data_IF_354630278191
#
_entry.id   IF_354630278191
#
_cell.length_a   1.000
_cell.length_b   1.000
_cell.length_c   1.000
_cell.angle_alpha   90.00
_cell.angle_beta   90.00
_cell.angle_gamma   90.00
#
_symmetry.space_group_name_H-M   'P 1'
#
loop_
_entity.id
_entity.type
_entity.pdbx_description
1 polymer ?
#
# COMPACT_ATOMS: atom_id res chain seq x y z
N UNK A 1 65.77 -41.37 20.80
CA UNK A 1 64.78 -40.25 20.20
C UNK A 1 64.12 -40.48 19.17
N UNK A 2 63.28 -41.19 19.68
CA UNK A 2 61.91 -41.56 18.65
C UNK A 2 60.73 -40.83 18.39
N UNK A 3 60.97 -40.15 17.33
CA UNK A 3 59.64 -39.66 16.63
C UNK A 3 58.16 -40.44 16.64
N UNK A 4 57.26 -39.95 17.44
CA UNK A 4 56.08 -40.58 17.76
C UNK A 4 54.92 -39.78 16.30
N UNK A 5 54.80 -40.70 15.25
CA UNK A 5 54.34 -40.67 14.38
C UNK A 5 53.05 -40.00 14.81
N UNK A 6 52.16 -38.44 14.15
CA UNK A 6 50.55 -38.17 14.28
C UNK A 6 49.88 -39.24 14.03
N UNK A 7 49.31 -40.19 14.75
CA UNK A 7 48.29 -40.77 14.28
C UNK A 7 47.11 -40.14 13.96
N UNK A 8 46.86 -39.90 12.74
CA UNK A 8 45.87 -38.97 11.63
C UNK A 8 44.73 -39.81 12.21
N UNK A 9 43.73 -39.05 13.22
CA UNK A 9 42.31 -39.57 13.73
C UNK A 9 41.86 -38.73 13.06
N UNK A 10 40.96 -39.87 12.17
CA UNK A 10 39.38 -39.59 11.28
C UNK A 10 38.55 -38.39 12.08
N UNK A 11 37.85 -39.08 13.25
CA UNK A 11 37.46 -38.06 14.65
C UNK A 11 37.89 -36.92 14.86
N UNK A 12 38.86 -36.88 14.86
CA UNK A 12 39.76 -35.35 15.00
C UNK A 12 39.45 -34.87 13.91
N UNK A 13 39.73 -34.99 12.91
CA UNK A 13 39.90 -34.54 11.54
C UNK A 13 38.16 -33.94 11.36
N UNK A 14 37.89 -35.13 10.78
CA UNK A 14 36.21 -34.78 11.17
C UNK A 14 35.26 -33.84 12.05
N UNK A 15 35.83 -33.67 12.91
CA UNK A 15 35.00 -32.59 14.50
C UNK A 15 35.86 -31.05 13.82
N UNK A 16 37.49 -30.99 13.41
CA UNK A 16 37.69 -29.70 12.89
C UNK A 16 37.11 -29.54 11.82
N UNK A 17 36.89 -30.27 10.77
CA UNK A 17 36.30 -30.09 9.21
C UNK A 17 34.67 -29.67 10.01
N UNK A 18 33.97 -30.48 10.52
CA UNK A 18 32.51 -29.86 10.87
C UNK A 18 33.13 -28.66 11.88
N UNK A 19 33.38 -28.11 12.16
CA UNK A 19 33.89 -26.42 13.05
C UNK A 19 34.31 -25.37 12.30
N UNK A 20 35.17 -26.19 11.66
CA UNK A 20 35.74 -24.71 10.50
C UNK A 20 34.50 -24.92 9.34
N UNK A 21 33.37 -25.66 8.85
CA UNK A 21 31.96 -25.26 8.22
C UNK A 21 30.90 -24.89 9.06
N UNK A 22 30.46 -24.93 10.10
CA UNK A 22 29.79 -24.83 10.84
C UNK A 22 30.02 -23.18 11.68
N UNK A 23 30.54 -23.28 11.79
CA UNK A 23 31.12 -21.69 12.66
C UNK A 23 31.05 -20.61 11.50
N UNK A 24 31.51 -20.33 10.26
CA UNK A 24 31.03 -19.63 9.04
C UNK A 24 29.74 -19.47 8.86
N UNK A 25 29.61 -20.80 9.10
CA UNK A 25 28.12 -20.51 8.27
C UNK A 25 26.85 -20.49 9.45
N UNK A 26 27.41 -20.37 10.62
CA UNK A 26 26.27 -20.07 11.61
C UNK A 26 26.09 -18.74 11.91
N UNK A 27 27.72 -17.93 11.73
CA UNK A 27 28.09 -16.41 11.76
C UNK A 27 27.09 -15.85 10.62
N UNK A 28 27.84 -16.88 9.28
CA UNK A 28 27.17 -15.78 8.09
C UNK A 28 25.36 -15.98 8.34
N UNK A 29 24.95 -16.77 8.73
CA UNK A 29 23.40 -16.80 9.23
C UNK A 29 23.15 -15.78 10.37
N UNK A 30 23.95 -15.46 11.43
CA UNK A 30 23.56 -14.43 12.23
C UNK A 30 23.89 -13.63 11.50
N UNK A 31 25.29 -13.14 10.38
CA UNK A 31 25.25 -11.87 9.51
C UNK A 31 24.00 -11.29 8.91
N UNK A 32 23.29 -12.35 7.86
CA UNK A 32 22.37 -12.28 7.29
C UNK A 32 20.73 -12.22 8.00
N UNK A 33 20.87 -12.43 9.20
CA UNK A 33 19.82 -12.98 9.80
C UNK A 33 19.69 -10.91 10.34
N UNK A 34 20.88 -10.76 10.91
CA UNK A 34 20.94 -9.36 11.89
C UNK A 34 21.04 -8.21 11.28
N UNK A 35 22.20 -8.76 10.72
CA UNK A 35 23.20 -7.32 9.81
C UNK A 35 22.92 -7.01 8.58
N UNK A 36 22.86 -7.86 7.67
CA UNK A 36 22.64 -7.13 5.98
C UNK A 36 21.26 -8.23 5.39
N UNK A 37 20.61 -7.65 4.66
CA UNK A 37 19.82 -8.08 3.66
C UNK A 37 19.60 -7.87 2.35
N UNK A 38 19.67 -9.23 1.11
CA UNK A 38 19.77 -8.80 -0.37
C UNK A 38 18.19 -7.78 -0.49
N UNK A 39 18.48 -7.28 -1.25
CA UNK A 39 17.11 -7.06 -1.93
C UNK A 39 17.39 -7.06 -3.33
N UNK A 40 16.29 -7.14 -4.25
CA UNK A 40 16.50 -6.79 -5.70
C UNK A 40 15.26 -5.78 -6.14
N UNK A 41 15.97 -4.56 -7.08
CA UNK A 41 14.82 -3.76 -7.46
C UNK A 41 13.81 -4.38 -8.74
N UNK A 42 12.96 -4.72 -8.27
CA UNK A 42 11.89 -5.47 -9.32
C UNK A 42 11.29 -4.48 -10.14
N UNK A 43 10.64 -3.12 -9.83
CA UNK A 43 9.92 -1.99 -10.56
C UNK A 43 10.72 -0.43 -10.79
N UNK A 44 10.28 0.12 -11.52
CA UNK A 44 10.81 1.47 -11.76
C UNK A 44 10.62 2.54 -10.95
N UNK A 45 9.74 2.38 -9.91
CA UNK A 45 9.29 3.18 -8.90
C UNK A 45 10.35 4.06 -8.16
N UNK A 46 11.73 3.62 -8.12
CA UNK A 46 12.66 4.41 -7.47
C UNK A 46 14.23 5.04 -8.90
N UNK A 47 13.29 4.73 -10.22
CA UNK A 47 14.15 5.08 -11.05
C UNK A 47 14.35 6.72 -10.88
N UNK A 48 15.78 7.30 -11.11
CA UNK A 48 16.41 7.77 -10.80
C UNK A 48 17.75 7.39 -9.82
N UNK A 49 17.34 6.82 -8.77
CA UNK A 49 18.46 6.33 -7.82
C UNK A 49 18.69 4.90 -7.85
N UNK A 50 17.54 4.65 -8.17
CA UNK A 50 17.97 2.55 -8.35
C UNK A 50 17.05 2.19 -9.81
N UNK A 51 17.36 1.20 -10.48
CA UNK A 51 17.04 0.97 -11.46
C UNK A 51 16.62 -0.99 -11.44
N UNK A 52 15.60 -1.31 -12.26
CA UNK A 52 15.24 -2.38 -12.26
C UNK A 52 16.58 -3.17 -12.56
N UNK A 53 16.75 -4.32 -12.05
CA UNK A 53 17.76 -5.46 -11.96
C UNK A 53 18.97 -5.27 -10.76
N UNK A 54 18.78 -4.12 -9.87
CA UNK A 54 19.78 -3.21 -9.04
C UNK A 54 19.43 -4.25 -7.56
N UNK A 55 20.35 -4.82 -7.26
CA UNK A 55 20.85 -5.43 -5.83
C UNK A 55 21.17 -4.92 -4.89
N UNK A 56 20.66 -4.44 -3.58
CA UNK A 56 20.95 -3.62 -2.65
C UNK A 56 21.50 -4.60 -1.47
N UNK A 57 21.96 -3.85 -0.67
CA UNK A 57 22.49 -4.62 0.91
C UNK A 57 21.49 -3.42 1.71
N UNK A 58 20.69 -3.96 2.18
CA UNK A 58 20.19 -3.39 3.52
C UNK A 58 20.49 -3.75 4.88
N UNK A 59 21.05 -2.33 5.63
CA UNK A 59 21.23 -2.16 6.97
C UNK A 59 20.08 -2.57 7.92
N UNK A 60 19.91 -3.66 8.25
CA UNK A 60 19.18 -3.91 9.85
C UNK A 60 18.83 -3.51 10.71
N UNK A 61 19.65 -3.52 11.32
CA UNK A 61 20.43 -2.15 12.67
C UNK A 61 20.11 -1.17 12.75
N UNK A 62 20.13 -0.47 11.96
CA UNK A 62 20.04 1.06 11.67
C UNK A 62 18.35 1.28 11.96
N UNK A 63 17.69 0.72 11.66
CA UNK A 63 16.02 0.95 12.36
C UNK A 63 15.59 0.07 12.93
N UNK A 64 15.95 -0.95 13.29
CA UNK A 64 15.86 -2.11 14.48
C UNK A 64 16.00 -3.66 13.47
N UNK A 65 16.27 -4.33 13.61
CA UNK A 65 16.64 -5.77 13.37
C UNK A 65 15.21 -6.83 13.74
N UNK A 66 14.08 -7.01 12.81
CA UNK A 66 13.18 -7.89 13.41
C UNK A 66 14.02 -8.93 14.08
N UNK A 67 12.87 -9.37 15.19
CA UNK A 67 13.45 -10.56 15.98
C UNK A 67 12.37 -12.12 15.01
N UNK A 68 13.63 -13.02 14.89
CA UNK A 68 12.48 -14.01 14.29
C UNK A 68 11.60 -14.49 15.48
N UNK A 69 10.62 -15.20 14.42
CA UNK A 69 9.18 -15.69 14.46
C UNK A 69 8.44 -14.71 15.56
N UNK A 70 8.33 -13.79 15.55
CA UNK A 70 7.87 -12.47 16.42
C UNK A 70 7.68 -11.14 15.59
N UNK A 71 6.59 -10.14 15.74
CA UNK A 71 6.69 -9.10 15.03
C UNK A 71 7.35 -7.82 16.10
N UNK A 72 8.28 -8.26 16.63
CA UNK A 72 8.90 -7.56 17.40
C UNK A 72 10.36 -6.98 16.74
N UNK A 73 10.79 -5.78 17.25
CA UNK A 73 11.91 -5.59 16.29
C UNK A 73 13.29 -5.14 17.76
N UNK A 74 14.36 -5.57 17.80
CA UNK A 74 15.64 -4.83 18.49
C UNK A 74 15.34 -3.21 17.97
N UNK A 75 15.62 -2.43 19.11
CA UNK A 75 15.88 -1.13 18.96
C UNK A 75 17.51 -0.83 18.31
N UNK A 76 16.33 0.39 17.03
CA UNK A 76 17.58 0.73 16.11
C UNK A 76 18.55 1.78 17.05
N UNK A 77 19.64 2.64 16.17
CA UNK A 77 20.45 3.12 16.53
C UNK A 77 19.77 4.18 16.39
N UNK A 78 19.02 4.49 15.10
CA UNK A 78 18.78 5.56 14.26
C UNK A 78 17.26 5.59 13.99
N UNK A 79 16.26 6.66 13.39
CA UNK A 79 15.04 6.03 12.82
C UNK A 79 15.13 7.07 11.73
N UNK A 80 14.46 6.71 10.83
CA UNK A 80 14.41 7.02 9.47
C UNK A 80 14.14 8.51 8.89
N UNK A 81 14.98 8.99 8.38
CA UNK A 81 15.20 10.70 8.13
C UNK A 81 14.69 11.07 6.49
N UNK A 82 14.39 12.36 6.52
CA UNK A 82 14.21 12.69 4.91
C UNK A 82 15.02 12.56 4.39
N UNK A 83 15.08 11.77 2.78
CA UNK A 83 16.03 11.68 2.08
C UNK A 83 16.47 9.86 2.04
N UNK A 84 16.33 9.52 3.08
CA UNK A 84 16.92 8.04 3.51
C UNK A 84 16.00 7.18 2.54
N UNK A 85 16.35 5.89 1.54
CA UNK A 85 16.14 4.99 0.94
C UNK A 85 15.79 3.95 2.19
N UNK A 86 14.31 3.39 1.89
CA UNK A 86 13.98 2.79 3.18
C UNK A 86 13.85 1.29 2.65
N UNK A 87 13.50 0.72 3.37
CA UNK A 87 12.92 -0.83 3.06
C UNK A 87 12.15 -1.30 3.81
N UNK A 88 10.51 -1.78 3.55
CA UNK A 88 9.74 -1.78 4.80
C UNK A 88 8.65 -2.50 3.87
N UNK A 89 7.69 -3.18 5.03
CA UNK A 89 6.74 -4.13 4.50
C UNK A 89 5.68 -3.16 4.34
N UNK A 90 5.08 -3.40 2.76
CA UNK A 90 3.83 -2.72 3.00
C UNK A 90 2.85 -2.37 3.69
N UNK A 91 2.16 -1.18 4.54
CA UNK A 91 1.65 -1.31 5.26
C UNK A 91 -0.02 -1.55 4.83
N UNK A 92 -0.42 -1.74 3.59
CA UNK A 92 -2.12 -1.75 3.55
C UNK A 92 -2.28 -3.61 3.46
N UNK A 93 -0.99 -4.42 3.20
CA UNK A 93 -1.41 -5.99 3.94
C UNK A 93 -1.45 -6.18 5.23
N UNK A 94 -2.47 -6.72 5.82
CA UNK A 94 -2.63 -7.76 6.66
C UNK A 94 -1.07 -8.61 7.18
N UNK A 95 -0.72 -8.99 8.76
CA UNK A 95 0.55 -9.96 8.72
C UNK A 95 0.11 -11.15 8.59
N UNK A 96 -1.37 -11.67 8.46
CA UNK A 96 -1.75 -12.76 8.07
C UNK A 96 -3.05 -12.70 7.53
N UNK A 97 -3.00 -13.96 6.20
CA UNK A 97 -3.57 -14.60 5.21
C UNK A 97 -5.44 -14.01 5.63
N UNK A 98 -6.28 -13.35 5.14
CA UNK A 98 -7.30 -12.99 5.12
C UNK A 98 -7.38 -11.88 6.64
N UNK A 99 -6.63 -11.67 6.75
CA UNK A 99 -6.19 -10.77 8.01
C UNK A 99 -6.69 -11.64 9.47
N UNK A 100 -6.75 -12.92 9.16
CA UNK A 100 -7.02 -13.99 10.44
C UNK A 100 -5.64 -14.35 11.48
N UNK A 101 -4.97 -13.54 12.23
CA UNK A 101 -4.10 -14.23 13.32
C UNK A 101 -4.52 -15.39 14.14
N UNK A 102 -5.39 -15.58 13.97
CA UNK A 102 -5.92 -16.88 14.91
C UNK A 102 -5.38 -18.21 14.22
N UNK A 103 -5.94 -17.92 12.97
CA UNK A 103 -6.09 -19.34 11.96
C UNK A 103 -4.34 -19.40 11.20
N UNK A 104 -3.80 -18.64 11.59
CA UNK A 104 -2.04 -18.96 10.34
C UNK A 104 -1.16 -18.53 11.81
N UNK A 105 0.11 -19.31 11.59
CA UNK A 105 0.91 -19.37 12.25
C UNK A 105 1.90 -19.03 10.98
N UNK A 106 2.92 -18.00 10.81
CA UNK A 106 3.90 -17.69 10.06
C UNK A 106 4.68 -18.32 10.74
N UNK A 107 5.95 -19.39 9.69
CA UNK A 107 6.75 -20.05 10.42
C UNK A 107 8.13 -19.53 9.66
N UNK A 108 8.13 -19.29 8.27
CA UNK A 108 9.30 -18.34 7.59
C UNK A 108 8.89 -17.93 6.70
N UNK A 109 10.08 -17.10 6.10
CA UNK A 109 10.24 -16.29 4.33
C UNK A 109 11.01 -17.01 3.40
N UNK A 110 11.02 -18.21 2.55
CA UNK A 110 11.59 -18.79 1.79
C UNK A 110 12.17 -18.21 0.65
N UNK A 111 12.67 -16.66 0.94
CA UNK A 111 13.32 -16.07 0.18
C UNK A 111 12.66 -15.67 -1.45
N UNK A 112 12.58 -16.94 -2.56
CA UNK A 112 12.20 -16.93 -3.54
C UNK A 112 10.77 -17.21 -3.66
N UNK A 113 10.31 -17.58 -2.83
CA UNK A 113 8.67 -18.54 -2.32
C UNK A 113 8.22 -17.45 -1.55
N UNK A 114 7.88 -16.43 -1.09
CA UNK A 114 7.18 -16.02 -0.16
C UNK A 114 7.17 -16.44 1.21
N UNK A 115 6.18 -16.31 1.78
CA UNK A 115 6.18 -15.94 3.24
C UNK A 115 5.20 -17.49 3.37
N UNK A 116 5.56 -18.53 4.09
CA UNK A 116 4.93 -19.71 4.63
C UNK A 116 4.25 -19.65 5.80
N UNK A 117 3.18 -20.43 6.04
CA UNK A 117 1.95 -20.45 6.93
C UNK A 117 1.72 -21.72 7.45
N UNK A 118 1.22 -21.58 8.41
CA UNK A 118 0.48 -23.37 9.05
C UNK A 118 -0.66 -22.72 9.49
N UNK A 119 -1.79 -23.58 8.43
CA UNK A 119 -3.14 -23.18 8.76
C UNK A 119 -3.76 -24.15 9.51
N UNK A 120 -4.43 -23.72 10.67
CA UNK A 120 -4.87 -24.44 11.59
C UNK A 120 -5.86 -24.91 11.71
N UNK A 121 -7.17 -24.51 10.20
CA UNK A 121 -8.09 -25.01 9.83
C UNK A 121 -8.39 -24.48 8.67
N UNK A 122 -7.23 -25.93 7.72
CA UNK A 122 -7.49 -26.28 6.21
C UNK A 122 -8.81 -26.73 5.75
N UNK A 123 -8.99 -25.62 4.77
CA UNK A 123 -10.34 -26.31 3.64
C UNK A 123 -10.24 -28.04 3.84
N UNK A 124 -11.04 -28.98 3.68
CA UNK A 124 -11.10 -30.21 2.65
C UNK A 124 -10.64 -30.00 1.84
N UNK A 125 -9.45 -31.78 1.83
CA UNK A 125 -8.44 -31.57 0.71
C UNK A 125 -7.18 -31.01 0.63
N UNK A 126 -6.65 -29.83 1.80
CA UNK A 126 -5.65 -29.27 1.71
C UNK A 126 -4.81 -29.17 2.53
N UNK A 127 -3.35 -29.21 2.66
CA UNK A 127 -2.66 -29.12 3.33
C UNK A 127 -2.41 -28.03 4.33
N UNK A 128 -2.42 -28.30 5.48
CA UNK A 128 -1.99 -27.41 6.56
C UNK A 128 -1.11 -25.95 6.38
N UNK A 129 0.35 -26.79 5.99
CA UNK A 129 1.33 -26.09 5.37
C UNK A 129 1.06 -24.99 4.03
N UNK A 130 0.62 -23.81 3.88
CA UNK A 130 0.07 -22.82 2.92
C UNK A 130 1.19 -21.61 2.55
N UNK A 131 1.32 -21.39 0.93
CA UNK A 131 1.99 -20.46 1.25
C UNK A 131 1.17 -19.70 0.49
N UNK A 132 0.86 -18.20 0.05
CA UNK A 132 0.34 -17.27 -0.71
C UNK A 132 0.95 -16.14 -1.65
N UNK A 133 1.25 -16.23 -3.10
CA UNK A 133 1.85 -16.03 -3.77
C UNK A 133 1.72 -14.80 -3.82
N UNK A 134 1.09 -13.96 -3.70
CA UNK A 134 0.77 -12.30 -3.20
C UNK A 134 1.14 -12.18 -1.83
N UNK A 135 2.03 -12.97 -1.06
CA UNK A 135 2.22 -12.16 0.01
C UNK A 135 2.93 -11.03 0.55
N UNK A 136 2.67 -10.55 2.02
CA UNK A 136 3.27 -9.15 2.07
C UNK A 136 4.51 -8.90 1.69
N UNK A 137 4.23 -7.78 0.89
CA UNK A 137 5.45 -7.49 -0.33
C UNK A 137 6.70 -6.18 0.48
N UNK A 138 7.80 -6.56 0.48
CA UNK A 138 8.63 -5.27 1.01
C UNK A 138 8.39 -4.37 -0.34
N UNK A 139 8.21 -3.18 0.25
CA UNK A 139 8.60 -2.63 -0.62
C UNK A 139 10.01 -1.02 -0.08
N UNK A 140 10.54 -0.08 -1.35
CA UNK A 140 11.96 0.54 -1.35
C UNK A 140 11.56 1.83 -1.87
N UNK A 141 11.22 2.76 -0.99
CA UNK A 141 10.76 4.30 -0.94
C UNK A 141 11.72 5.13 -0.19
N UNK A 142 11.94 6.09 -0.83
CA UNK A 142 12.29 7.42 -0.35
C UNK A 142 11.47 7.92 1.05
N UNK A 143 11.74 7.91 2.15
CA UNK A 143 11.23 9.02 3.17
C UNK A 143 11.37 10.64 3.04
N UNK A 144 10.18 10.85 3.24
CA UNK A 144 10.56 12.47 2.45
C UNK A 144 10.37 13.45 3.82
N UNK A 145 8.94 13.13 5.26
CA UNK A 145 8.90 13.17 5.53
C UNK A 145 8.67 12.86 6.79
N UNK A 146 8.24 13.14 8.17
CA UNK A 146 8.66 12.30 9.47
C UNK A 146 7.08 12.76 10.37
N UNK A 147 7.15 12.00 11.69
CA UNK A 147 5.91 12.63 12.29
C UNK A 147 6.28 14.02 12.47
N UNK A 148 4.92 14.40 13.04
CA UNK A 148 4.66 16.20 13.24
C UNK A 148 5.42 17.00 12.05
N UNK A 149 5.68 16.41 10.45
CA UNK A 149 5.70 17.10 9.52
C UNK A 149 4.33 17.34 8.99
N UNK A 150 4.25 18.47 8.60
CA UNK A 150 3.20 18.91 7.58
C UNK A 150 3.72 18.62 6.07
N UNK A 151 2.53 17.66 5.49
CA UNK A 151 2.92 17.45 3.52
C UNK A 151 1.21 17.81 3.32
N UNK A 152 2.00 17.87 2.00
CA UNK A 152 0.91 18.57 0.67
C UNK A 152 1.02 18.55 -0.47
N UNK A 153 0.32 17.99 -1.22
CA UNK A 153 1.10 17.98 -2.65
C UNK A 153 0.06 18.94 -3.62
N UNK A 154 0.41 19.36 -4.78
CA UNK A 154 -0.46 20.74 -5.61
C UNK A 154 0.41 20.20 -7.22
N UNK A 155 -0.23 20.66 -7.84
CA UNK A 155 -0.04 19.95 -8.90
C UNK A 155 1.05 19.23 -9.25
N UNK A 156 1.25 17.94 -8.81
CA UNK A 156 1.94 17.44 -8.35
C UNK A 156 3.15 17.88 -7.78
N UNK A 157 3.41 18.86 -6.86
CA UNK A 157 4.37 19.26 -6.15
C UNK A 157 4.54 18.90 -4.90
N UNK A 158 5.63 18.24 -4.10
CA UNK A 158 5.57 18.26 -3.02
C UNK A 158 5.88 19.36 -2.40
N UNK A 159 5.07 19.71 -0.97
CA UNK A 159 5.53 20.47 0.29
C UNK A 159 5.25 19.81 1.19
N UNK A 160 6.76 19.72 2.01
CA UNK A 160 6.74 19.79 3.47
C UNK A 160 6.72 20.74 4.15
N UNK A 161 6.13 21.03 5.34
CA UNK A 161 6.47 22.61 6.58
C UNK A 161 6.17 23.36 5.27
N UNK A 162 4.62 23.14 4.75
CA UNK A 162 5.13 24.72 3.40
C UNK A 162 6.10 24.61 2.39
N UNK A 163 7.14 23.98 2.24
CA UNK A 163 8.41 24.67 1.54
C UNK A 163 8.08 23.14 0.87
N UNK A 164 8.20 23.95 -0.70
CA UNK A 164 8.44 23.00 -1.92
C UNK A 164 9.84 22.12 -1.70
N UNK A 165 9.47 20.82 -2.12
CA UNK A 165 10.90 19.98 -2.17
C UNK A 165 11.04 19.98 -3.81
N UNK A 166 12.15 20.00 -4.28
CA UNK A 166 12.82 20.05 -5.32
C UNK A 166 14.19 19.26 -5.50
N UNK A 167 14.32 18.30 -4.62
CA UNK A 167 15.25 17.26 -4.33
C UNK A 167 14.87 15.78 -3.96
N UNK A 168 13.59 15.70 -2.75
CA UNK A 168 13.20 14.65 -2.79
C UNK A 168 11.82 14.65 -2.38
N UNK A 169 11.42 13.32 -3.49
CA UNK A 169 11.21 13.53 -4.72
C UNK A 169 10.55 14.89 -5.54
N UNK A 170 11.22 15.95 -5.85
CA UNK A 170 11.35 17.01 -6.13
C UNK A 170 10.65 17.41 -7.56
N UNK A 171 11.08 16.32 -8.33
CA UNK A 171 10.39 16.30 -9.76
C UNK A 171 10.15 14.70 -9.83
N UNK A 172 9.19 14.56 -10.23
CA UNK A 172 8.77 13.34 -10.87
C UNK A 172 9.06 12.64 -11.98
N UNK A 173 10.13 11.77 -12.69
CA UNK A 173 9.98 12.00 -13.97
C UNK A 173 8.91 11.74 -14.79
N UNK A 174 8.22 13.11 -15.64
CA UNK A 174 7.23 13.16 -16.59
C UNK A 174 7.65 11.65 -17.61
N UNK A 175 7.33 10.63 -17.00
CA UNK A 175 7.50 9.41 -18.12
C UNK A 175 6.75 9.59 -19.68
N UNK A 176 5.75 9.90 -19.55
CA UNK A 176 4.42 10.70 -20.64
C UNK A 176 4.45 11.95 -21.63
N UNK A 177 4.38 12.71 -22.40
CA UNK A 177 4.17 13.65 -22.71
C UNK A 177 2.75 14.14 -22.93
N UNK A 178 1.74 13.70 -21.90
CA UNK A 178 0.55 14.39 -21.45
C UNK A 178 0.21 13.92 -20.34
N UNK A 179 -0.25 14.35 -19.58
CA UNK A 179 -0.60 13.50 -18.30
C UNK A 179 -2.23 14.22 -18.16
N UNK A 180 -2.94 13.53 -17.49
CA UNK A 180 -4.14 13.64 -17.41
C UNK A 180 -4.03 13.69 -16.02
N UNK A 181 -5.00 15.14 -15.14
CA UNK A 181 -5.12 15.51 -13.83
C UNK A 181 -5.28 14.29 -13.06
N UNK A 182 -4.20 13.58 -12.02
CA UNK A 182 -4.26 12.61 -11.05
C UNK A 182 -4.78 13.47 -9.82
N UNK A 183 -5.65 13.01 -9.03
CA UNK A 183 -5.89 13.33 -7.66
C UNK A 183 -4.87 12.55 -6.77
N UNK A 184 -3.83 11.71 -6.59
CA UNK A 184 -2.64 11.68 -6.28
C UNK A 184 -1.43 13.02 -6.21
N UNK A 185 -2.06 13.78 -7.51
CA UNK A 185 -1.58 15.11 -7.49
C UNK A 185 -1.84 16.21 -6.73
N UNK A 186 -2.77 15.70 -6.30
CA UNK A 186 -3.72 17.10 -5.59
C UNK A 186 -4.26 16.21 -3.88
N UNK A 187 -3.36 16.97 -2.56
CA UNK A 187 -3.33 16.48 -1.55
C UNK A 187 -3.47 17.93 -0.98
N UNK A 188 -4.78 18.21 -0.11
CA UNK A 188 -4.44 19.25 0.80
C UNK A 188 -3.53 18.89 2.21
N UNK A 189 -3.24 19.80 2.49
CA UNK A 189 -2.26 19.53 3.77
C UNK A 189 -2.85 19.19 4.78
N UNK A 190 -1.81 17.87 5.40
CA UNK A 190 -1.99 17.08 6.68
C UNK A 190 -0.92 17.00 7.60
N UNK A 191 -0.77 16.81 8.52
CA UNK A 191 0.34 16.75 9.35
C UNK A 191 -0.20 15.28 9.46
N UNK A 192 1.32 14.67 9.38
CA UNK A 192 1.79 13.24 10.09
C UNK A 192 1.58 12.47 11.34
N UNK A 193 0.80 12.16 12.14
CA UNK A 193 0.76 12.09 13.37
C UNK A 193 1.69 11.41 14.65
N UNK A 194 1.69 11.74 15.57
CA UNK A 194 3.01 11.78 16.48
C UNK A 194 2.65 10.76 17.26
N UNK A 195 3.95 10.12 18.14
CA UNK A 195 3.40 9.14 19.22
C UNK A 195 2.91 10.12 20.03
N UNK A 196 1.55 9.55 20.34
CA UNK A 196 0.76 10.00 21.86
C UNK A 196 -0.16 10.61 21.23
N UNK A 197 -0.43 11.13 19.80
CA UNK A 197 -1.60 11.59 19.46
C UNK A 197 -2.92 10.92 19.47
N UNK A 198 -3.93 11.42 19.98
CA UNK A 198 -5.37 10.76 20.20
C UNK A 198 -6.01 11.46 19.02
N UNK A 199 -6.54 10.45 18.42
CA UNK A 199 -8.09 10.67 17.26
C UNK A 199 -8.91 10.53 17.93
N UNK A 200 -10.57 10.84 17.67
CA UNK A 200 -11.94 10.00 17.86
C UNK A 200 -11.83 10.30 16.51
N UNK A 201 -12.38 8.51 16.01
CA UNK A 201 -12.59 8.01 15.24
C UNK A 201 -14.12 8.33 14.21
N UNK A 202 -14.82 8.43 15.11
CA UNK A 202 -15.97 8.88 14.63
C UNK A 202 -16.01 10.16 14.26
N UNK A 203 -15.21 10.86 14.69
CA UNK A 203 -15.32 12.08 14.05
C UNK A 203 -13.92 12.71 12.77
N UNK A 204 -13.34 11.35 12.04
CA UNK A 204 -12.61 11.52 10.59
C UNK A 204 -13.37 11.58 9.54
N UNK A 205 -12.77 12.13 8.62
CA UNK A 205 -13.10 12.01 7.30
C UNK A 205 -13.26 9.96 7.22
N UNK A 206 -13.96 9.84 5.65
CA UNK A 206 -13.81 8.36 5.66
C UNK A 206 -12.27 7.60 5.44
N UNK A 207 -11.58 8.60 4.73
CA UNK A 207 -10.44 8.74 4.02
C UNK A 207 -9.43 8.75 5.09
N UNK A 208 -9.29 9.44 6.19
CA UNK A 208 -8.72 9.49 6.98
C UNK A 208 -9.07 8.25 8.70
N UNK A 209 -10.11 7.85 8.92
CA UNK A 209 -10.41 6.74 8.94
C UNK A 209 -10.05 5.74 8.64
N UNK A 210 -9.91 5.47 7.37
CA UNK A 210 -8.92 4.60 7.12
C UNK A 210 -7.31 4.43 7.38
N UNK A 211 -7.06 5.87 6.93
CA UNK A 211 -5.64 5.61 7.69
C UNK A 211 -5.16 5.63 8.75
N UNK A 212 -6.41 6.04 9.82
CA UNK A 212 -6.26 5.27 10.83
C UNK A 212 -6.52 3.37 11.18
N UNK A 213 -7.16 3.24 10.62
CA UNK A 213 -7.41 1.57 10.67
C UNK A 213 -5.75 0.93 9.84
N UNK A 214 -4.94 1.33 9.08
CA UNK A 214 -4.10 1.01 8.84
C UNK A 214 -2.84 1.46 9.78
N UNK A 215 -2.72 2.44 10.43
CA UNK A 215 -1.73 2.81 11.64
C UNK A 215 -2.44 1.39 12.23
N UNK A 216 -3.16 1.46 12.38
CA UNK A 216 -3.79 0.55 13.99
C UNK A 216 -3.55 -0.98 13.93
N UNK A 217 -3.47 -1.41 12.26
CA UNK A 217 -3.05 -2.99 11.67
C UNK A 217 -1.69 -2.88 12.05
N UNK A 218 -0.48 -1.95 11.80
CA UNK A 218 0.86 -1.68 11.71
C UNK A 218 1.49 -2.11 13.53
N UNK A 219 0.43 -1.40 13.78
CA UNK A 219 0.80 -1.48 15.62
C UNK A 219 0.21 -2.84 16.40
N UNK A 220 -0.47 -3.47 15.54
CA UNK A 220 -1.45 -4.13 16.47
C UNK A 220 -1.45 -5.71 15.40
N UNK A 221 0.03 -6.01 14.80
CA UNK A 221 -0.15 -6.94 13.78
C UNK A 221 -0.54 -8.61 14.16
N UNK A 222 -0.71 -8.73 15.54
CA UNK A 222 -1.21 -9.69 15.88
C UNK A 222 -2.57 -10.32 16.19
N UNK A 223 -3.25 -8.51 16.04
CA UNK A 223 -4.59 -8.63 16.54
C UNK A 223 -5.70 -8.33 15.06
N UNK A 224 -7.07 -8.83 15.10
CA UNK A 224 -7.73 -8.59 13.93
C UNK A 224 -8.94 -7.13 13.97
N UNK A 225 -7.80 -6.40 12.91
CA UNK A 225 -8.54 -5.45 13.25
C UNK A 225 -9.41 -5.58 11.66
N UNK A 226 -11.21 -4.85 12.02
CA UNK A 226 -11.90 -4.54 11.06
C UNK A 226 -12.64 -3.26 11.30
N UNK A 227 -12.86 -2.72 10.00
CA UNK A 227 -13.90 -1.62 9.86
C UNK A 227 -15.10 -1.72 8.98
N UNK A 228 -16.32 -2.18 9.92
CA UNK A 228 -17.42 -1.98 9.29
C UNK A 228 -18.15 -0.64 9.46
N UNK A 229 -18.58 -0.45 7.76
CA UNK A 229 -19.51 -0.08 7.24
C UNK A 229 -21.27 -0.11 6.91
N UNK A 230 -21.89 0.36 7.80
CA UNK A 230 -23.52 0.79 7.12
C UNK A 230 -24.38 1.70 7.24
N UNK A 231 -24.96 1.58 6.12
CA UNK A 231 -25.86 3.08 5.60
C UNK A 231 -26.69 3.50 6.22
N UNK A 232 -27.54 4.34 6.90
CA UNK A 232 -28.93 4.39 7.46
C UNK A 232 -29.04 5.72 6.55
N UNK A 233 -30.29 5.06 6.41
CA UNK A 233 -31.29 6.03 5.70
C UNK A 233 -32.30 6.66 6.95
N UNK A 234 -32.45 7.90 7.21
CA UNK A 234 -33.29 8.89 7.82
C UNK A 234 -33.27 7.97 9.40
N UNK A 235 -32.41 7.30 9.89
CA UNK A 235 -31.67 6.83 11.19
C UNK A 235 -31.88 5.26 11.18
N UNK A 236 -32.47 4.50 9.97
CA UNK A 236 -32.69 3.27 9.96
C UNK A 236 -31.69 2.67 9.18
N UNK A 237 -31.08 1.58 9.44
CA UNK A 237 -30.26 0.83 8.73
C UNK A 237 -30.43 0.45 7.20
N UNK A 238 -30.11 0.63 6.02
CA UNK A 238 -30.70 0.17 4.51
C UNK A 238 -29.09 0.06 3.57
N UNK A 239 -28.26 -1.14 3.73
CA UNK A 239 -27.02 -1.55 3.48
C UNK A 239 -28.13 -1.84 2.34
N UNK A 240 -28.91 -2.25 1.77
CA UNK A 240 -29.09 -2.08 0.50
C UNK A 240 -29.80 -1.10 -0.67
N UNK A 241 -29.51 -0.30 0.07
CA UNK A 241 -29.48 1.26 -0.84
C UNK A 241 -29.16 1.38 -1.86
N UNK A 242 -29.53 1.61 -2.82
CA UNK A 242 -29.24 1.89 -4.34
C UNK A 242 -28.86 3.26 -5.03
N UNK A 243 -27.88 3.75 -4.83
CA UNK A 243 -27.44 4.98 -5.47
C UNK A 243 -27.87 5.02 -6.59
N UNK A 244 -28.72 6.09 -7.03
CA UNK A 244 -29.28 6.05 -8.51
C UNK A 244 -28.26 6.39 -9.72
N UNK A 245 -27.47 7.54 -9.17
CA UNK A 245 -26.61 8.61 -9.99
C UNK A 245 -24.93 8.54 -9.01
N UNK A 246 -24.56 7.53 -8.82
CA UNK A 246 -23.11 7.10 -7.88
C UNK A 246 -21.94 7.85 -8.98
N UNK A 247 -21.25 8.65 -8.40
CA UNK A 247 -20.76 9.15 -9.25
C UNK A 247 -18.53 9.08 -8.76
N UNK A 248 -18.03 8.44 -9.79
CA UNK A 248 -16.87 7.73 -9.27
C UNK A 248 -15.94 8.66 -10.56
N UNK A 249 -14.69 9.73 -9.92
CA UNK A 249 -13.69 10.03 -11.25
C UNK A 249 -12.86 8.95 -11.85
N UNK A 250 -12.89 9.00 -12.46
CA UNK A 250 -11.73 8.19 -13.79
C UNK A 250 -10.74 8.35 -13.11
N UNK A 251 -10.05 7.56 -12.37
CA UNK A 251 -8.46 7.17 -11.97
C UNK A 251 -7.61 5.82 -12.25
N UNK A 252 -6.46 6.34 -12.30
CA UNK A 252 -5.51 4.94 -12.87
C UNK A 252 -5.59 3.70 -12.35
N UNK A 253 -6.45 3.63 -10.70
CA UNK A 253 -6.09 2.36 -9.87
C UNK A 253 -8.06 2.00 -9.80
N UNK A 254 -8.38 2.58 -10.14
CA UNK A 254 -10.38 2.37 -10.00
C UNK A 254 -10.96 1.48 -11.20
N UNK A 255 -9.84 0.90 -11.55
CA UNK A 255 -10.54 -0.21 -12.52
C UNK A 255 -11.23 -1.09 -12.85
N UNK A 256 -11.24 -1.56 -11.59
CA UNK A 256 -12.51 -2.61 -10.46
C UNK A 256 -13.67 -1.92 -10.85
N UNK A 257 -13.74 -1.14 -9.89
CA UNK A 257 -15.20 0.42 -9.34
C UNK A 257 -15.43 0.32 -10.54
N UNK A 258 -14.79 1.20 -11.92
CA UNK A 258 -15.23 1.78 -13.13
C UNK A 258 -15.61 0.41 -13.90
N UNK A 259 -15.31 -1.26 -14.03
CA UNK A 259 -15.64 -2.16 -14.64
C UNK A 259 -17.10 -2.71 -14.06
N UNK A 260 -17.38 -2.29 -12.84
CA UNK A 260 -18.42 -2.85 -11.90
C UNK A 260 -19.37 -2.04 -12.50
N UNK A 261 -19.15 -0.43 -12.42
CA UNK A 261 -20.27 0.42 -12.82
C UNK A 261 -20.73 -0.25 -14.20
N UNK A 262 -20.03 -0.06 -14.92
CA UNK A 262 -20.36 -0.27 -16.89
C UNK A 262 -20.61 -1.30 -16.82
N UNK A 263 -20.20 -2.48 -16.03
CA UNK A 263 -20.99 -3.75 -16.35
C UNK A 263 -22.87 -3.19 -15.79
N UNK A 264 -23.25 -2.89 -14.93
CA UNK A 264 -24.20 -2.00 -14.41
C UNK A 264 -25.00 -1.60 -14.93
N UNK A 265 -24.28 -0.55 -15.91
CA UNK A 265 -24.99 0.38 -16.19
C UNK A 265 -24.41 0.21 -18.42
N UNK A 266 -25.01 -0.19 -18.54
CA UNK A 266 -25.21 -0.42 -20.11
C UNK A 266 -25.38 0.73 -21.28
N UNK A 267 -25.81 1.86 -20.39
CA UNK A 267 -25.71 3.12 -21.28
C UNK A 267 -24.31 4.13 -21.78
N UNK A 268 -22.92 3.84 -21.01
CA UNK A 268 -21.87 4.51 -20.94
C UNK A 268 -21.38 3.38 -22.11
N UNK A 269 -21.86 3.58 -23.40
CA UNK A 269 -20.88 2.81 -24.68
C UNK A 269 -20.91 4.53 -25.70
N UNK A 270 -20.22 5.46 -25.74
CA UNK A 270 -19.21 5.78 -26.74
C UNK A 270 -18.48 6.47 -26.78
N UNK A 271 -18.06 7.32 -25.36
CA UNK A 271 -16.76 7.89 -25.01
C UNK A 271 -15.47 7.62 -24.80
N UNK A 272 -14.55 8.21 -25.01
CA UNK A 272 -13.05 7.79 -24.69
C UNK A 272 -13.09 8.67 -23.42
N UNK A 273 -13.23 7.94 -22.23
CA UNK A 273 -12.77 8.29 -20.76
C UNK A 273 -11.44 8.83 -20.44
N UNK A 274 -11.32 9.38 -20.57
CA UNK A 274 -10.05 10.44 -19.65
C UNK A 274 -9.82 10.33 -18.27
N UNK A 275 -8.83 10.56 -17.92
CA UNK A 275 -8.41 10.88 -16.01
C UNK A 275 -9.05 11.95 -15.81
N UNK A 276 -9.69 12.24 -14.70
CA UNK A 276 -10.48 13.81 -14.22
C UNK A 276 -12.18 13.69 -14.88
N UNK A 277 -12.46 12.89 -15.92
CA UNK A 277 -13.15 12.71 -16.00
C UNK A 277 -14.52 12.33 -15.02
N UNK A 278 -15.59 12.44 -14.84
CA UNK A 278 -16.42 11.68 -13.72
C UNK A 278 -17.43 10.34 -14.45
N UNK A 279 -17.41 9.33 -14.27
CA UNK A 279 -18.53 8.19 -14.66
C UNK A 279 -19.40 8.31 -13.49
N UNK A 280 -20.86 8.18 -13.84
CA UNK A 280 -22.29 7.73 -12.69
C UNK A 280 -22.69 6.76 -13.35
N UNK A 281 -23.44 6.37 -12.00
CA UNK A 281 -24.64 5.63 -12.61
C UNK A 281 -24.95 4.88 -11.26
N UNK A 282 -26.03 3.95 -11.73
CA UNK A 282 -26.50 3.15 -10.35
C UNK A 282 -25.85 2.50 -9.76
N UNK A 283 -25.31 2.46 -8.45
CA UNK A 283 -24.68 1.26 -7.40
C UNK A 283 -25.34 1.03 -5.62
N UNK A 284 -25.18 -0.26 -5.75
CA UNK A 284 -26.08 -0.58 -4.26
C UNK A 284 -24.56 -0.50 -3.36
N UNK A 285 -25.19 0.28 -2.27
CA UNK A 285 -24.19 0.36 -1.20
C UNK A 285 -23.36 -1.10 -0.77
N UNK A 286 -24.45 -1.79 -0.55
CA UNK A 286 -24.19 -3.10 0.11
C UNK A 286 -22.82 -3.98 -1.17
N UNK A 287 -23.08 -3.79 -2.81
CA UNK A 287 -21.79 -3.60 -3.86
C UNK A 287 -20.58 -3.72 -4.01
N UNK A 288 -21.25 -1.81 -3.43
CA UNK A 288 -19.62 -1.30 -3.09
C UNK A 288 -18.97 -1.29 -2.36
N UNK A 289 -19.32 -1.82 -0.63
CA UNK A 289 -18.83 -2.25 0.45
C UNK A 289 -18.22 -3.25 0.53
N UNK A 290 -18.50 -4.57 -0.51
CA UNK A 290 -18.01 -5.80 -1.17
C UNK A 290 -16.34 -5.22 -2.19
N UNK A 291 -16.69 -4.35 -2.82
CA UNK A 291 -15.80 -3.85 -3.85
C UNK A 291 -14.82 -2.88 -3.10
N UNK A 292 -15.29 -2.58 -2.03
CA UNK A 292 -14.13 -1.56 -1.63
C UNK A 292 -13.39 -2.44 -0.36
N UNK A 293 -14.48 -3.91 0.20
CA UNK A 293 -13.36 -4.29 1.03
C UNK A 293 -12.42 -5.25 0.53
N UNK A 294 -12.54 -5.71 -0.78
CA UNK A 294 -11.47 -6.25 -2.07
C UNK A 294 -10.59 -5.55 -2.60
N UNK A 295 -10.17 -4.09 -2.55
CA UNK A 295 -9.60 -3.29 -3.13
C UNK A 295 -8.61 -3.72 -4.53
N UNK A 296 -7.57 -3.10 -4.93
CA UNK A 296 -6.53 -3.32 -5.95
C UNK A 296 -6.21 -4.42 -5.97
N UNK A 297 -6.25 -5.63 -5.47
CA UNK A 297 -5.11 -6.77 -5.14
C UNK A 297 -6.00 -7.53 -5.93
N UNK A 298 -5.28 -8.48 -7.32
CA UNK A 298 -6.82 -9.38 -7.74
C UNK A 298 -6.59 -10.53 -6.56
N UNK A 299 -7.75 -10.66 -6.72
CA UNK A 299 -8.55 -11.74 -6.05
C UNK A 299 -7.98 -13.11 -6.34
N UNK A 300 -7.27 -13.31 -7.52
CA UNK A 300 -7.04 -14.34 -8.11
C UNK A 300 -5.16 -14.26 -8.40
N UNK A 301 -4.50 -15.04 -7.94
CA UNK A 301 -3.37 -15.96 -8.51
C UNK A 301 -3.43 -16.47 -9.48
N UNK A 302 -3.74 -15.84 -11.02
CA UNK A 302 -3.90 -16.86 -11.94
C UNK A 302 -3.34 -18.12 -12.51
N UNK A 303 -2.15 -18.07 -11.54
CA UNK A 303 -0.99 -19.67 -11.00
C UNK A 303 -1.10 -20.40 -9.85
N UNK A 304 -2.03 -19.84 -9.15
CA UNK A 304 -2.40 -20.49 -8.31
C UNK A 304 -3.03 -22.34 -8.84
N UNK A 305 -1.81 -22.82 -8.88
CA UNK A 305 -2.13 -24.41 -8.80
C UNK A 305 -2.23 -24.99 -7.34
N UNK A 306 -3.63 -25.55 -7.40
CA UNK A 306 -3.70 -26.48 -6.15
C UNK A 306 -2.47 -27.04 -5.06
N UNK A 307 -3.09 -27.23 -3.77
CA UNK A 307 -1.76 -28.07 -3.27
C UNK A 307 -1.00 -26.84 -2.30
N UNK A 308 -0.22 -26.57 -1.87
CA UNK A 308 0.69 -25.79 -0.72
C UNK A 308 0.05 -23.92 -1.44
N UNK A 309 -0.23 -23.82 -2.42
CA UNK A 309 -0.69 -22.18 -2.65
C UNK A 309 -2.09 -22.15 -2.66
N UNK A 310 -2.87 -21.26 -1.76
CA UNK A 310 -3.82 -20.74 -1.47
C UNK A 310 -4.34 -19.21 -2.45
N UNK A 311 -5.68 -18.97 -2.72
CA UNK A 311 -5.44 -17.47 -3.30
C UNK A 311 -6.02 -17.14 -1.55
N UNK A 312 -5.46 -15.54 -1.67
CA UNK A 312 -6.31 -14.54 -0.52
C UNK A 312 -6.86 -13.59 -1.38
N UNK A 313 -7.92 -12.57 -0.72
CA UNK A 313 -8.63 -11.63 -0.79
C UNK A 313 -7.94 -10.50 0.28
N UNK A 314 -7.46 -9.64 0.20
CA UNK A 314 -6.54 -8.67 0.75
C UNK A 314 -7.85 -7.99 1.01
N UNK A 315 -8.09 -7.44 2.26
CA UNK A 315 -9.23 -6.52 2.71
C UNK A 315 -8.26 -5.08 2.39
N UNK A 316 -8.62 -4.67 1.48
CA UNK A 316 -7.88 -3.21 0.89
C UNK A 316 -8.95 -2.40 0.74
N UNK A 317 -9.61 -1.43 1.51
CA UNK A 317 -10.41 -0.49 1.59
C UNK A 317 -9.16 0.36 1.05
N UNK A 318 -9.35 1.37 -0.09
CA UNK A 318 -9.02 2.08 -0.55
C UNK A 318 -9.74 3.29 -0.58
N UNK A 319 -8.95 4.53 0.38
CA UNK A 319 -8.70 5.72 1.30
C UNK A 319 -9.93 6.85 0.37
N UNK A 320 -9.36 6.42 -1.52
CA UNK A 320 -10.32 7.41 -2.31
C UNK A 320 -11.46 7.06 -2.44
N UNK A 321 -11.85 5.56 -2.59
CA UNK A 321 -13.13 4.74 -2.96
C UNK A 321 -13.76 5.19 -1.68
N UNK A 322 -13.26 5.08 -0.54
CA UNK A 322 -14.05 5.75 0.80
C UNK A 322 -14.29 7.19 0.88
N UNK A 323 -13.60 8.30 0.36
CA UNK A 323 -13.80 9.51 0.29
C UNK A 323 -15.25 9.27 -0.68
N UNK A 324 -15.29 9.15 -1.81
CA UNK A 324 -16.15 9.21 -3.15
C UNK A 324 -17.36 8.29 -2.32
N UNK A 325 -17.27 7.47 -1.48
CA UNK A 325 -18.61 7.32 -0.72
C UNK A 325 -19.13 8.15 0.27
N UNK A 326 -18.43 8.54 0.93
CA UNK A 326 -18.37 9.84 1.78
C UNK A 326 -19.32 11.45 0.81
N UNK A 327 -18.67 11.60 0.10
CA UNK A 327 -19.63 12.08 -1.48
C UNK A 327 -20.53 12.11 -1.60
N UNK A 328 -20.57 11.03 -1.89
CA UNK A 328 -22.10 10.75 -2.55
C UNK A 328 -23.25 10.78 -1.72
N UNK A 329 -22.82 10.23 -0.47
CA UNK A 329 -23.56 9.77 0.66
C UNK A 329 -23.92 11.31 1.06
N UNK A 330 -23.02 12.59 1.00
CA UNK A 330 -23.39 13.93 1.43
C UNK A 330 -24.38 14.63 0.28
N UNK A 331 -24.10 14.22 -1.00
CA UNK A 331 -24.36 15.16 -2.31
C UNK A 331 -26.03 14.66 -2.24
N UNK A 332 -26.71 12.99 -1.94
CA UNK A 332 -27.90 12.98 -1.92
C UNK A 332 -28.60 13.10 -0.54
N UNK A 333 -27.86 13.55 0.66
CA UNK A 333 -28.34 14.33 1.82
C UNK A 333 -28.50 16.17 1.48
N UNK A 334 -27.98 16.61 0.86
CA UNK A 334 -27.74 17.97 0.51
C UNK A 334 -29.19 18.43 -0.48
N UNK A 335 -29.56 19.73 -0.47
CA UNK A 335 -30.80 19.97 -1.04
C UNK A 335 -30.29 20.27 -2.08
N UNK A 336 -31.06 19.64 -3.75
CA UNK A 336 -30.61 19.72 -4.77
C UNK A 336 -31.10 21.14 -4.86
N UNK A 337 -29.93 21.79 -6.11
CA UNK A 337 -30.31 23.13 -6.72
C UNK A 337 -30.25 22.56 -7.82
N UNK A 338 -32.41 22.48 -7.68
CA UNK A 338 -33.11 22.38 -9.37
C UNK A 338 -33.04 23.69 -10.16
N UNK A 339 -32.07 24.00 -10.79
CA UNK A 339 -32.24 25.12 -12.09
C UNK A 339 -33.26 24.65 -12.58
N UNK A 340 -34.45 25.36 -12.67
CA UNK A 340 -35.64 24.99 -13.43
C UNK A 340 -35.26 25.68 -14.88
N UNK A 341 -36.00 24.63 -15.75
CA UNK A 341 -35.36 25.00 -17.08
C UNK A 341 -35.74 26.42 -17.43
N UNK A 342 -34.79 27.46 -17.83
CA UNK A 342 -35.41 28.75 -18.25
C UNK A 342 -36.82 28.73 -18.91
N UNK A 343 -37.58 28.82 -18.30
CA UNK A 343 -39.02 29.43 -19.16
C UNK A 343 -38.94 30.71 -19.45
N UNK A 344 -38.96 31.16 -21.02
CA UNK A 344 -38.79 32.42 -21.70
C UNK A 344 -40.51 33.05 -21.29
N UNK A 345 -40.71 34.08 -20.88
CA UNK A 345 -41.65 34.47 -20.52
C UNK A 345 -41.85 36.14 -21.34
N UNK A 346 -43.01 36.43 -21.53
CA UNK A 346 -43.24 37.26 -22.73
C UNK A 346 -43.93 38.66 -21.88
N UNK A 347 -43.06 40.06 -21.72
CA UNK A 347 -43.62 41.41 -21.17
C UNK A 347 -45.30 41.51 -21.77
N UNK A 348 -45.44 42.55 -21.16
CA UNK A 348 -47.02 43.03 -21.67
C UNK A 348 -46.43 43.96 -23.06
N UNK A 349 -45.25 43.64 -23.75
CA UNK A 349 -45.39 44.62 -24.77
C UNK A 349 -44.68 43.24 -25.75
N UNK A 350 -44.20 42.33 -25.56
CA UNK A 350 -44.34 41.36 -26.40
C UNK A 350 -42.85 40.96 -26.74
N UNK A 351 -41.81 41.32 -25.10
CA UNK A 351 -40.45 41.03 -25.06
C UNK A 351 -40.01 39.92 -24.61
N UNK A 352 -39.27 38.88 -25.07
CA UNK A 352 -38.53 37.59 -24.11
C UNK A 352 -37.97 37.99 -22.89
N UNK A 353 -38.42 37.63 -21.77
CA UNK A 353 -37.39 37.95 -20.96
C UNK A 353 -37.13 36.61 -20.00
N UNK A 354 -35.86 36.92 -19.92
CA UNK A 354 -35.28 35.17 -18.89
C UNK A 354 -35.65 35.04 -17.39
N UNK A 355 -36.54 34.73 -17.02
CA UNK A 355 -37.03 34.50 -15.74
C UNK A 355 -35.75 33.24 -15.04
N UNK A 356 -34.93 33.66 -14.42
CA UNK A 356 -34.01 33.31 -13.78
C UNK A 356 -34.14 32.94 -12.64
N UNK A 357 -35.05 31.59 -12.24
CA UNK A 357 -35.96 31.46 -10.74
C UNK A 357 -35.10 29.57 -10.61
N UNK A 358 -33.93 30.29 -9.32
CA UNK A 358 -33.91 28.77 -9.33
C UNK A 358 -35.05 28.31 -7.76
N UNK A 359 -34.99 26.85 -7.87
CA UNK A 359 -36.29 26.61 -6.71
C UNK A 359 -35.57 25.39 -5.74
N UNK A 360 -35.46 26.06 -4.62
CA UNK A 360 -35.14 25.07 -4.31
C UNK A 360 -36.05 23.82 -3.68
N UNK A 361 -35.20 22.24 -3.65
CA UNK A 361 -36.15 21.31 -3.12
C UNK A 361 -36.32 22.15 -1.35
N UNK A 362 -37.36 21.70 -0.54
CA UNK A 362 -37.71 21.77 0.96
C UNK A 362 -36.59 21.16 1.09
N UNK A 363 -35.69 21.52 2.57
CA UNK A 363 -35.18 20.64 3.18
C UNK A 363 -35.36 19.53 3.67
N UNK A 364 -36.97 19.10 3.63
CA UNK A 364 -37.36 18.11 4.33
C UNK A 364 -37.89 17.03 3.88
N UNK A 365 -37.42 16.92 2.25
CA UNK A 365 -38.16 15.90 1.80
C UNK A 365 -37.57 14.80 1.18
N UNK A 366 -35.56 15.13 1.44
CA UNK A 366 -34.89 14.33 0.92
C UNK A 366 -34.57 13.23 1.85
N UNK A 367 -34.29 12.12 1.57
CA UNK A 367 -33.60 10.95 2.39
C UNK A 367 -32.58 11.68 3.10
N UNK A 368 -32.56 11.45 4.73
CA UNK A 368 -31.20 11.86 4.81
C UNK A 368 -30.26 10.34 5.07
N UNK A 369 -29.12 10.41 4.60
CA UNK A 369 -28.15 9.46 4.54
C UNK A 369 -26.82 9.61 5.43
N UNK A 370 -26.48 8.85 5.88
CA UNK A 370 -25.55 8.62 7.23
C UNK A 370 -24.79 7.12 7.42
N UNK A 371 -23.40 7.39 7.25
CA UNK A 371 -22.26 6.30 7.46
C UNK A 371 -22.22 6.08 8.98
N UNK A 372 -22.37 4.99 9.38
CA UNK A 372 -22.38 4.31 10.34
C UNK A 372 -21.19 3.56 10.12
N UNK A 373 -20.33 3.87 11.17
CA UNK A 373 -18.78 3.08 10.93
C UNK A 373 -18.43 2.57 12.45
N UNK A 374 -17.93 1.47 12.46
CA UNK A 374 -17.46 0.53 13.70
C UNK A 374 -16.25 -0.44 13.56
N UNK A 375 -15.05 0.45 14.11
CA UNK A 375 -13.93 0.01 13.86
C UNK A 375 -13.80 -0.83 15.64
N UNK A 376 -13.08 -2.17 15.22
CA UNK A 376 -13.00 -3.09 16.32
C UNK A 376 -11.86 -3.43 15.96
N UNK A 377 -11.17 -4.21 17.18
CA UNK A 377 -9.86 -4.87 17.26
C UNK A 377 -10.41 -6.17 18.09
N UNK A 378 -9.98 -6.88 17.69
CA UNK A 378 -10.38 -8.64 18.48
C UNK A 378 -11.90 -8.72 18.70
N UNK A 379 -12.63 -7.90 18.19
CA UNK A 379 -14.08 -7.70 17.83
C UNK A 379 -14.67 -7.10 19.34
N UNK A 380 -13.55 -6.45 19.70
CA UNK A 380 -14.24 -5.15 20.82
C UNK A 380 -14.05 -3.84 20.09
N UNK A 381 -15.11 -3.41 19.98
CA UNK A 381 -15.20 -2.02 19.52
C UNK A 381 -14.48 -0.70 19.99
N UNK A 382 -13.88 0.12 19.23
CA UNK A 382 -13.02 1.08 19.51
C UNK A 382 -13.49 2.75 19.10
N UNK A 383 -13.63 3.51 20.03
CA UNK A 383 -14.12 4.78 19.84
C UNK A 383 -12.93 5.86 19.38
N UNK A 384 -11.81 5.87 19.69
CA UNK A 384 -10.42 6.29 20.30
C UNK A 384 -9.46 5.63 19.80
N UNK A 385 -7.96 6.29 18.96
CA UNK A 385 -6.86 5.72 19.14
C UNK A 385 -5.61 6.69 19.08
N UNK A 386 -4.70 6.08 20.39
CA UNK A 386 -3.58 7.04 20.51
C UNK A 386 -2.37 6.49 19.73
N UNK A 387 -1.86 7.17 19.05
CA UNK A 387 -0.67 6.05 18.04
C UNK A 387 0.58 6.35 18.75
N UNK A 388 0.92 4.97 18.74
CA UNK A 388 2.03 4.07 19.85
C UNK A 388 3.66 4.47 19.38
N UNK A 389 3.77 4.47 17.66
CA UNK A 389 4.95 4.43 17.21
C UNK A 389 5.24 5.44 16.27
N UNK A 390 6.33 5.83 15.92
CA UNK A 390 6.79 6.91 14.85
C UNK A 390 6.33 6.68 13.71
N UNK A 391 5.85 7.51 12.71
CA UNK A 391 5.32 7.43 11.47
C UNK A 391 5.92 8.12 10.43
N UNK A 392 6.15 7.53 9.50
CA UNK A 392 6.86 8.08 7.91
C UNK A 392 6.00 8.20 7.20
N UNK A 393 6.58 9.43 5.86
CA UNK A 393 5.59 9.19 4.80
C UNK A 393 6.72 9.08 3.80
N UNK A 394 6.22 8.15 2.48
CA UNK A 394 7.51 7.45 2.15
C UNK A 394 7.12 7.78 0.51
N UNK A 395 7.90 8.20 -0.27
CA UNK A 395 7.44 8.38 -1.58
C UNK A 395 8.50 7.44 -2.50
N UNK A 396 7.74 7.29 -4.28
CA UNK A 396 9.03 6.41 -4.86
C UNK A 396 9.55 7.84 -5.99
N UNK A 397 11.29 7.90 -6.33
CA UNK A 397 11.99 8.46 -6.62
C UNK A 397 11.21 8.94 -8.49
N UNK A 398 10.57 7.94 -9.11
CA UNK A 398 9.90 8.04 -9.99
C UNK A 398 8.24 7.89 -9.71
N UNK A 399 7.45 9.36 -9.22
CA UNK A 399 6.68 9.55 -8.70
C UNK A 399 5.50 8.58 -9.74
N UNK A 400 5.74 8.76 -11.24
CA UNK A 400 4.69 8.51 -11.97
C UNK A 400 4.44 7.33 -11.98
N UNK A 401 4.90 6.53 -11.93
CA UNK A 401 5.56 5.31 -12.08
C UNK A 401 5.11 4.14 -10.28
N UNK A 402 5.07 4.91 -9.46
CA UNK A 402 5.56 5.05 -8.09
C UNK A 402 3.74 4.49 -6.87
N UNK A 403 3.28 3.50 -7.01
CA UNK A 403 2.49 3.24 -5.87
C UNK A 403 3.41 3.57 -4.32
N UNK A 404 3.12 4.30 -3.76
CA UNK A 404 3.67 5.08 -2.58
C UNK A 404 2.84 5.49 -1.55
N UNK A 405 3.00 6.37 -0.54
CA UNK A 405 2.26 6.75 0.89
C UNK A 405 1.49 7.62 0.26
N UNK A 406 0.94 8.12 -0.96
CA UNK A 406 -0.28 8.41 -1.40
C UNK A 406 -1.31 7.73 -1.86
N UNK A 407 -0.98 6.57 -1.74
CA UNK A 407 -2.05 5.53 -1.86
C UNK A 407 -2.72 4.74 -0.54
N UNK A 408 -1.53 4.25 0.04
CA UNK A 408 -1.58 3.67 1.48
C UNK A 408 -1.15 4.54 2.97
N UNK A 409 -1.03 6.07 2.58
CA UNK A 409 -0.74 6.29 3.97
C UNK A 409 0.99 6.42 4.34
N UNK A 410 0.49 6.42 5.73
CA UNK A 410 1.84 6.01 6.75
C UNK A 410 2.53 4.90 7.08
N UNK A 411 3.94 5.13 7.11
CA UNK A 411 4.50 3.86 7.38
C UNK A 411 5.14 4.07 8.43
N UNK A 412 4.55 2.79 9.87
CA UNK A 412 5.06 2.69 10.40
C UNK A 412 6.97 2.15 11.03
N UNK A 413 7.10 2.55 12.00
CA UNK A 413 8.57 2.36 12.07
C UNK A 413 8.88 0.80 12.43
N UNK A 414 7.71 -0.04 12.94
CA UNK A 414 7.60 -1.27 13.00
C UNK A 414 7.15 -1.99 11.95
N UNK A 415 7.20 -1.57 10.16
CA UNK A 415 7.16 -1.61 8.81
C UNK A 415 8.38 -1.90 8.65
N UNK A 416 9.71 -1.20 8.91
CA UNK A 416 10.96 -0.90 8.50
C UNK A 416 12.20 -2.06 8.87
N UNK A 417 12.32 -2.22 7.88
CA UNK A 417 13.53 -3.58 7.31
C UNK A 417 14.34 -3.40 7.82
N UNK A 418 15.08 -2.75 6.85
CA UNK A 418 16.14 -2.03 7.14
C UNK A 418 16.50 -0.45 5.99
N UNK A 419 17.60 0.07 6.22
CA UNK A 419 18.35 1.61 5.31
C UNK A 419 18.95 0.96 4.06
N UNK A 420 17.85 1.20 3.05
CA UNK A 420 19.30 0.97 1.84
C UNK A 420 20.23 1.27 2.30
N UNK A 421 21.48 0.73 1.76
CA UNK A 421 22.82 1.05 1.71
C UNK A 421 23.69 1.03 0.48
N UNK A 422 23.66 0.17 0.03
CA UNK A 422 25.23 -0.53 -0.98
C UNK A 422 24.20 -1.29 -2.39
N UNK A 423 24.58 -0.57 -3.49
CA UNK A 423 24.13 -1.44 -4.66
C UNK A 423 25.31 -2.70 -4.92
N UNK A 424 25.31 -3.86 -4.64
CA UNK A 424 26.30 -4.61 -4.54
C UNK A 424 26.39 -5.41 -6.01
N UNK A 425 25.12 -5.48 -6.26
CA UNK A 425 24.98 -6.26 -7.86
C UNK A 425 23.83 -5.48 -8.45
N UNK A 426 24.71 -5.62 -9.84
CA UNK A 426 23.35 -5.11 -10.78
C UNK A 426 23.16 -5.36 -12.20
N UNK A 427 22.26 -6.12 -13.00
CA UNK A 427 22.06 -6.20 -14.49
C UNK A 427 21.08 -5.46 -14.81
N UNK A 428 21.25 -5.34 -16.18
CA UNK A 428 20.17 -4.85 -17.23
C UNK A 428 19.06 -5.75 -17.78
N UNK A 429 17.73 -5.67 -17.27
CA UNK A 429 16.87 -6.90 -17.33
C UNK A 429 15.60 -5.74 -17.39
N UNK A 430 15.75 -4.51 -18.49
CA UNK A 430 14.88 -4.25 -19.58
C UNK A 430 13.94 -5.00 -20.67
N UNK A 431 13.90 -6.07 -21.26
CA UNK A 431 13.43 -6.70 -21.37
C UNK A 431 12.51 -7.50 -21.08
N UNK A 432 13.01 -7.34 -19.44
CA UNK A 432 12.00 -8.56 -18.54
C UNK A 432 12.37 -10.26 -18.75
N UNK A 433 12.93 -10.52 -20.07
CA UNK A 433 13.37 -11.67 -19.98
C UNK A 433 14.39 -12.66 -18.93
N UNK A 434 14.78 -12.07 -18.31
CA UNK A 434 15.93 -12.77 -16.91
C UNK A 434 15.12 -12.76 -16.08
N UNK A 435 14.96 -14.23 -15.38
CA UNK A 435 14.16 -14.43 -14.24
C UNK A 435 14.32 -15.67 -13.37
N UNK A 436 15.20 -15.41 -12.06
CA UNK A 436 16.03 -16.08 -10.86
C UNK A 436 15.22 -17.47 -11.08
N UNK A 437 14.32 -17.52 -11.48
CA UNK A 437 13.47 -18.74 -11.11
C UNK A 437 13.73 -19.95 -12.56
N UNK A 438 14.53 -19.62 -13.55
CA UNK A 438 14.55 -19.52 -14.72
C UNK A 438 16.14 -19.78 -14.87
N UNK A 439 16.55 -20.98 -14.45
CA UNK A 439 18.09 -21.02 -14.71
C UNK A 439 18.93 -21.05 -16.07
N UNK A 440 18.04 -21.00 -17.39
CA UNK A 440 18.38 -20.92 -18.67
C UNK A 440 18.39 -19.45 -19.10
N UNK A 441 17.84 -18.75 -18.09
CA UNK A 441 18.13 -17.19 -18.22
C UNK A 441 19.50 -16.59 -17.63
N UNK A 442 20.69 -17.49 -17.01
CA UNK A 442 21.27 -16.54 -16.37
C UNK A 442 22.70 -16.48 -17.31
N UNK A 443 22.86 -17.24 -18.63
CA UNK A 443 24.01 -17.15 -19.18
C UNK A 443 23.86 -15.34 -19.89
N UNK A 444 22.93 -14.68 -19.55
CA UNK A 444 22.85 -13.43 -19.85
C UNK A 444 23.77 -12.53 -18.80
N UNK A 445 24.36 -13.29 -17.98
CA UNK A 445 24.18 -12.17 -16.64
C UNK A 445 26.00 -11.72 -16.94
N UNK A 446 27.01 -12.69 -17.36
CA UNK A 446 27.84 -11.28 -17.77
C UNK A 446 27.62 -10.51 -18.79
N UNK A 447 26.94 -10.60 -19.69
CA UNK A 447 26.89 -9.97 -20.68
C UNK A 447 25.73 -8.29 -20.65
N UNK A 448 25.05 -8.70 -19.66
CA UNK A 448 24.22 -7.57 -19.34
C UNK A 448 24.67 -6.49 -17.67
N UNK A 449 25.78 -6.98 -16.84
CA UNK A 449 26.47 -6.44 -15.74
C UNK A 449 26.60 -4.66 -16.08
N UNK A 450 25.93 -4.19 -14.94
CA UNK A 450 25.89 -2.78 -15.17
C UNK A 450 27.02 -2.50 -14.20
N UNK A 451 28.31 -2.40 -14.57
CA UNK A 451 29.72 -2.45 -13.73
C UNK A 451 30.10 -1.29 -13.36
N UNK A 452 29.14 0.26 -13.79
CA UNK A 452 29.24 1.16 -13.50
C UNK A 452 28.32 1.44 -11.72
N UNK A 453 27.55 0.68 -11.76
CA UNK A 453 26.59 0.28 -10.34
C UNK A 453 26.94 0.07 -9.26
N UNK A 454 27.73 -1.68 -9.18
CA UNK A 454 28.44 -1.94 -8.20
C UNK A 454 29.64 -1.74 -7.34
N UNK A 455 29.09 -1.42 -6.20
CA UNK A 455 29.56 -0.72 -5.27
C UNK A 455 29.34 0.86 -5.08
N UNK A 456 28.13 1.64 -5.19
CA UNK A 456 27.13 2.79 -5.21
C UNK A 456 27.16 2.27 -3.73
N UNK A 457 26.75 3.71 -2.88
CA UNK A 457 26.49 3.77 -1.69
C UNK A 457 25.25 4.93 -2.16
N UNK A 458 23.88 4.32 -1.79
CA UNK A 458 23.11 4.95 -2.21
C UNK A 458 22.64 6.12 -1.49
N UNK A 459 22.85 6.84 -0.55
CA UNK A 459 23.56 7.78 0.16
C UNK A 459 23.64 9.11 -0.77
N UNK A 460 24.95 8.76 -1.20
CA UNK A 460 25.49 9.35 -2.21
C UNK A 460 25.57 9.33 -3.63
N UNK A 461 24.45 9.03 -4.14
CA UNK A 461 24.31 8.73 -5.66
C UNK A 461 23.76 10.34 -5.66
N UNK A 462 24.22 10.99 -6.80
CA UNK A 462 24.08 12.29 -7.10
C UNK A 462 22.47 11.85 -7.51
N UNK A 463 21.69 13.52 -7.33
CA UNK A 463 20.58 13.72 -7.68
C UNK A 463 20.16 14.34 -8.60
#
# INVERSE_FOLDING_TARGET
MEQNPNKFSIKKFLKSLAREIIVPIVLALVVIQYVIQAFQIPSGSMEDTLHTGDFLLGLKFTYGSPIPFTNKHFPGYAEPKPGDVVIFRYPGEPEYPDNNPARYTHLFNALMFGNFYWDHEPEAGQPHLVHFADGPKDYIKRCVAVHGDTVAVHEGRLYINGVRQDTIPGRGKWTETYRSKSPRDERETFVIPSVGDEFVLDSLPLEKLWWMRSIILQENPDSHVELELTLLKDGVEDNNFEFTDFKVPVENDRGMLLNAMFTRNRTVIQHRLTQGDTVSGAMSFSYFRELARIGFLPLFDPHAKGGFTRQVSYVGLEGSILRDLEGNVAMYSSPAVVVADSAVAQDSAGRDTLASGSVFAEPNTLPRLEIRRKLTIDGKEIDRYTVKTPLFFMMGDNRDNSADSRYWGFVNLRNIRAKASVIYFSFENDDQAFSLGNPFTWWRIPFRIRWSRIGKVIPLIER
#
